data_IF_725293044875
#
_entry.id   IF_725293044875
#
_cell.length_a   1.000
_cell.length_b   1.000
_cell.length_c   1.000
_cell.angle_alpha   90.00
_cell.angle_beta   90.00
_cell.angle_gamma   90.00
#
_symmetry.space_group_name_H-M   'P 1'
#
loop_
_entity.id
_entity.type
_entity.pdbx_description
1 polymer ?
#
# COMPACT_ATOMS: atom_id res chain seq x y z
N UNK A 1 -7.52 -19.82 -17.28
CA UNK A 1 -6.09 -19.59 -18.53
C UNK A 1 -5.56 -19.17 -19.55
N UNK A 2 -5.18 -17.84 -19.66
CA UNK A 2 -4.51 -16.61 -20.01
C UNK A 2 -3.31 -17.27 -20.80
N UNK A 3 -2.63 -17.19 -21.66
CA UNK A 3 -2.26 -17.36 -23.43
C UNK A 3 -0.88 -16.27 -23.37
N UNK A 4 -1.44 -15.57 -22.58
CA UNK A 4 -0.64 -13.96 -23.56
C UNK A 4 0.19 -13.05 -22.39
N UNK A 5 0.89 -13.80 -21.40
CA UNK A 5 2.00 -12.61 -20.29
C UNK A 5 3.44 -13.11 -21.18
N UNK A 6 3.90 -11.90 -20.94
CA UNK A 6 5.71 -11.94 -21.13
C UNK A 6 6.19 -12.92 -20.51
N UNK A 7 6.81 -14.03 -20.68
CA UNK A 7 6.94 -14.95 -20.20
C UNK A 7 7.93 -14.87 -18.76
N UNK A 8 9.17 -13.54 -18.82
CA UNK A 8 9.60 -13.33 -17.53
C UNK A 8 8.57 -12.37 -16.52
N UNK A 9 7.54 -12.40 -16.70
CA UNK A 9 6.05 -11.66 -16.12
C UNK A 9 5.22 -13.17 -15.77
N UNK A 10 5.32 -13.84 -15.81
CA UNK A 10 4.63 -15.30 -15.47
C UNK A 10 6.06 -16.13 -14.66
N UNK A 11 6.97 -16.00 -14.38
CA UNK A 11 8.39 -17.12 -13.92
C UNK A 11 8.12 -16.11 -12.01
N UNK A 12 7.48 -14.72 -12.06
CA UNK A 12 7.44 -14.13 -10.91
C UNK A 12 5.95 -13.85 -9.84
N UNK A 13 5.25 -14.47 -10.94
CA UNK A 13 3.39 -14.63 -10.40
C UNK A 13 2.74 -13.85 -10.26
N UNK A 14 3.47 -12.98 -9.96
CA UNK A 14 3.00 -11.24 -9.17
C UNK A 14 1.95 -10.44 -10.48
N UNK A 15 0.82 -10.38 -10.40
CA UNK A 15 0.23 -9.27 -11.76
C UNK A 15 0.97 -8.32 -11.54
N UNK A 16 1.32 -7.37 -12.60
CA UNK A 16 1.52 -6.05 -12.85
C UNK A 16 0.84 -5.05 -12.26
N UNK A 17 -0.08 -4.85 -11.76
CA UNK A 17 -0.61 -4.43 -10.82
C UNK A 17 -0.32 -4.05 -9.33
N UNK A 18 0.29 -4.90 -9.02
CA UNK A 18 1.29 -5.10 -7.76
C UNK A 18 2.52 -4.39 -8.23
N UNK A 19 3.39 -4.45 -9.18
CA UNK A 19 4.36 -4.08 -9.56
C UNK A 19 4.43 -2.59 -9.30
N UNK A 20 3.27 -2.05 -9.75
CA UNK A 20 3.17 -0.60 -9.60
C UNK A 20 2.86 0.16 -8.65
N UNK A 21 2.41 -0.63 -7.66
CA UNK A 21 1.63 -0.43 -6.40
C UNK A 21 3.01 -0.75 -5.46
N UNK A 22 3.66 -1.62 -5.54
CA UNK A 22 5.18 -1.26 -4.81
C UNK A 22 6.25 -0.28 -4.67
N UNK A 23 6.20 -0.23 -6.19
CA UNK A 23 6.91 1.15 -6.77
C UNK A 23 6.45 2.34 -6.03
N UNK A 24 5.34 3.00 -6.60
CA UNK A 24 4.81 4.32 -5.34
C UNK A 24 4.09 3.59 -4.27
N UNK A 25 4.25 2.67 -3.41
CA UNK A 25 4.18 2.78 -1.98
C UNK A 25 5.81 3.10 -1.69
N UNK A 26 6.90 2.81 -2.04
CA UNK A 26 8.18 3.29 -1.55
C UNK A 26 8.04 4.51 -2.15
N UNK A 27 7.62 5.18 -3.30
CA UNK A 27 8.50 6.45 -3.42
C UNK A 27 7.00 7.54 -2.63
N UNK A 28 5.65 7.21 -2.32
CA UNK A 28 5.12 8.19 -1.51
C UNK A 28 5.39 7.78 -0.06
N UNK A 29 5.85 6.77 0.76
CA UNK A 29 6.25 6.64 1.85
C UNK A 29 7.38 7.47 1.68
N UNK A 30 8.79 7.42 1.11
CA UNK A 30 9.66 8.59 1.17
C UNK A 30 9.50 10.01 1.39
N UNK A 31 8.58 10.35 0.48
CA UNK A 31 8.11 11.96 0.30
C UNK A 31 7.01 12.37 1.59
N UNK A 32 6.57 11.45 1.57
CA UNK A 32 5.14 11.97 2.86
C UNK A 32 5.78 11.56 4.25
N UNK A 33 6.16 10.44 4.60
CA UNK A 33 6.32 9.87 6.10
C UNK A 33 7.26 9.29 5.91
N UNK A 34 8.70 10.48 5.88
CA UNK A 34 10.11 9.89 5.86
C UNK A 34 10.83 9.48 7.36
N UNK A 35 10.26 9.54 7.73
CA UNK A 35 10.25 8.64 9.15
C UNK A 35 10.26 7.43 9.67
N UNK A 36 9.08 7.40 9.05
CA UNK A 36 8.05 5.56 8.49
C UNK A 36 9.00 4.71 7.43
N UNK A 37 9.59 5.95 6.57
CA UNK A 37 10.60 4.98 5.56
C UNK A 37 11.92 4.53 6.12
N UNK A 38 12.44 5.11 6.72
CA UNK A 38 13.70 5.51 7.47
C UNK A 38 13.58 4.65 8.72
N UNK A 39 12.92 4.32 9.05
CA UNK A 39 12.18 2.72 10.45
C UNK A 39 12.44 1.43 9.52
N UNK A 40 11.76 1.19 8.31
CA UNK A 40 11.54 0.29 7.03
C UNK A 40 12.77 0.15 7.13
N UNK A 41 13.73 1.20 6.56
CA UNK A 41 15.52 1.00 5.94
C UNK A 41 16.39 0.60 7.49
N UNK A 42 15.98 0.78 8.22
CA UNK A 42 16.76 0.54 9.32
C UNK A 42 16.54 -1.33 9.99
N UNK A 43 15.17 -1.35 9.22
CA UNK A 43 14.70 -2.83 10.23
C UNK A 43 15.25 -3.81 8.90
N UNK A 44 15.66 -3.22 7.97
CA UNK A 44 15.82 -4.25 6.60
C UNK A 44 15.19 -4.73 5.60
N UNK A 45 13.57 -4.07 5.73
CA UNK A 45 12.75 -4.97 4.26
C UNK A 45 12.16 -3.81 4.00
N UNK A 46 11.17 -4.13 3.12
CA UNK A 46 10.71 -2.93 2.60
C UNK A 46 8.98 -2.79 2.77
N UNK A 47 8.83 -1.48 3.00
CA UNK A 47 7.26 -0.95 2.96
C UNK A 47 6.58 -1.35 2.23
N UNK A 48 6.96 -1.31 0.32
CA UNK A 48 6.00 -2.36 -0.28
C UNK A 48 5.90 -3.98 0.24
N UNK A 49 6.28 -4.62 0.97
CA UNK A 49 6.23 -5.82 0.55
C UNK A 49 4.66 -5.98 1.92
N UNK A 50 5.21 -5.39 3.05
CA UNK A 50 4.05 -4.86 3.91
C UNK A 50 2.90 -4.81 3.36
N UNK A 51 2.79 -3.94 2.43
CA UNK A 51 1.60 -3.18 1.93
C UNK A 51 1.06 -4.23 1.13
N UNK A 52 1.69 -4.97 0.50
CA UNK A 52 1.25 -6.03 -0.38
C UNK A 52 1.06 -7.00 0.42
N UNK A 53 1.67 -7.31 1.18
CA UNK A 53 0.99 -8.34 2.28
C UNK A 53 -0.97 -8.02 2.41
N UNK A 54 -0.92 -7.14 3.14
CA UNK A 54 -2.07 -6.88 3.41
C UNK A 54 -3.08 -5.97 2.36
N UNK A 55 -2.68 -5.85 1.55
CA UNK A 55 -3.95 -5.55 0.03
C UNK A 55 -4.14 -7.33 -0.47
N UNK A 56 -3.16 -7.88 -0.38
CA UNK A 56 -3.58 -9.48 -0.93
C UNK A 56 -4.24 -9.94 0.24
N UNK A 57 -4.81 -10.20 1.30
CA UNK A 57 -5.29 -10.55 1.91
C UNK A 57 -6.65 -9.60 2.56
N UNK A 58 -6.56 -8.56 1.83
CA UNK A 58 -7.70 -7.38 1.38
C UNK A 58 -7.88 -6.95 3.32
N UNK A 59 -6.91 -7.02 3.94
CA UNK A 59 -6.71 -6.11 5.44
C UNK A 59 -7.46 -7.14 6.39
N UNK A 60 -7.91 -8.32 6.30
CA UNK A 60 -8.91 -9.36 6.68
C UNK A 60 -8.40 -9.43 8.52
N UNK A 61 -6.99 -9.63 8.31
CA UNK A 61 -6.50 -9.79 9.62
C UNK A 61 -6.24 -8.39 10.60
N UNK A 62 -6.10 -7.51 9.62
CA UNK A 62 -5.41 -6.23 10.49
C UNK A 62 -6.95 -5.23 10.87
N UNK A 63 -7.60 -4.71 9.90
CA UNK A 63 -8.34 -3.81 10.05
C UNK A 63 -10.15 -4.21 10.64
N UNK A 64 -10.43 -3.55 11.35
CA UNK A 64 -12.00 -3.53 11.61
C UNK A 64 -12.95 -3.77 10.18
N UNK A 65 -14.19 -4.65 10.70
CA UNK A 65 -14.78 -5.11 9.43
C UNK A 65 -15.46 -3.65 8.66
N UNK A 66 -15.71 -3.00 9.29
CA UNK A 66 -15.94 -1.44 8.75
C UNK A 66 -15.15 -0.60 8.08
N UNK A 67 -13.90 -1.06 8.55
CA UNK A 67 -12.97 -0.33 7.53
C UNK A 67 -12.19 -1.31 6.52
N UNK A 68 -12.71 -2.22 6.09
CA UNK A 68 -12.65 -3.25 5.51
C UNK A 68 -13.94 -2.83 4.41
N UNK A 69 -14.77 -2.67 4.47
CA UNK A 69 -16.31 -2.14 3.91
C UNK A 69 -15.42 -0.86 3.13
N UNK A 70 -15.61 0.32 4.26
CA UNK A 70 -14.64 1.29 3.66
C UNK A 70 -13.40 1.04 2.53
N UNK A 71 -12.57 0.71 2.82
CA UNK A 71 -11.10 0.32 1.81
C UNK A 71 -12.05 -0.62 0.36
N UNK A 72 -12.75 -1.48 0.64
CA UNK A 72 -13.47 -1.67 -0.64
C UNK A 72 -14.03 -0.86 -1.32
N UNK A 73 -14.98 -0.07 -0.93
CA UNK A 73 -15.74 0.88 -1.22
C UNK A 73 -14.87 2.63 -2.10
N UNK A 74 -14.22 2.88 -1.39
CA UNK A 74 -13.01 3.94 -1.59
C UNK A 74 -12.74 3.27 -2.82
N UNK A 75 -11.59 2.32 -3.27
CA UNK A 75 -10.95 1.84 -3.89
C UNK A 75 -11.97 1.34 -5.06
N UNK A 76 -13.38 0.84 -5.26
CA UNK A 76 -14.98 0.87 -6.24
C UNK A 76 -14.91 1.81 -6.72
N UNK A 77 -15.24 3.27 -6.02
CA UNK A 77 -15.87 4.53 -6.27
C UNK A 77 -14.80 5.41 -6.81
N UNK A 78 -13.98 5.72 -6.24
CA UNK A 78 -12.54 6.62 -6.52
C UNK A 78 -11.37 6.24 -7.52
N UNK A 79 -11.66 5.06 -7.22
CA UNK A 79 -10.51 4.16 -7.94
C UNK A 79 -9.21 3.78 -7.52
N UNK A 80 -8.98 2.18 -8.23
CA UNK A 80 -7.71 0.77 -7.61
C UNK A 80 -6.71 1.82 -7.19
N UNK A 81 -5.87 3.29 -7.60
CA UNK A 81 -4.88 3.87 -7.19
C UNK A 81 -5.03 4.32 -5.05
N UNK A 82 -6.19 4.20 -4.54
CA UNK A 82 -6.70 4.63 -3.65
C UNK A 82 -5.95 3.66 -2.92
N UNK A 83 -5.68 2.73 -3.21
CA UNK A 83 -5.27 0.95 -2.64
C UNK A 83 -3.80 1.51 -1.83
N UNK A 84 -2.85 2.63 -2.42
CA UNK A 84 -1.82 2.79 -2.29
C UNK A 84 -2.30 3.91 -1.44
N UNK A 85 -2.85 5.20 -1.74
CA UNK A 85 -3.04 5.93 -0.67
C UNK A 85 -3.69 5.49 0.45
N UNK A 86 -4.56 4.41 0.77
CA UNK A 86 -4.47 3.91 2.00
C UNK A 86 -3.47 3.08 2.57
N UNK A 87 -2.64 2.71 1.90
CA UNK A 87 -1.58 1.93 2.93
C UNK A 87 -0.69 3.22 3.29
N UNK A 88 0.00 4.08 2.54
CA UNK A 88 0.42 5.47 2.66
C UNK A 88 -0.65 6.08 4.28
N UNK A 89 -1.99 6.00 4.16
CA UNK A 89 -2.39 6.47 5.61
C UNK A 89 -2.29 5.77 6.46
N UNK A 90 -2.62 4.69 6.24
CA UNK A 90 -2.20 3.33 7.76
C UNK A 90 -0.62 3.40 7.83
N UNK A 91 0.24 3.75 7.16
CA UNK A 91 1.68 3.85 7.52
C UNK A 91 1.89 5.03 8.70
N UNK A 92 1.31 6.46 7.86
CA UNK A 92 1.81 7.83 8.44
C UNK A 92 0.24 7.51 9.81
N UNK A 93 -0.34 7.04 10.35
CA UNK A 93 -1.18 6.51 11.48
C UNK A 93 -0.58 5.58 12.46
N UNK A 94 0.35 5.00 11.75
CA UNK A 94 1.28 3.45 12.63
C UNK A 94 2.81 4.28 13.27
N UNK A 95 2.59 5.61 12.83
CA UNK A 95 4.14 6.15 13.19
C UNK A 95 5.06 6.11 14.08
N UNK A 96 4.35 6.30 15.18
CA UNK A 96 4.35 6.48 16.42
C UNK A 96 5.07 4.64 17.51
N UNK A 97 4.01 3.62 16.28
CA UNK A 97 3.82 2.64 16.56
C UNK A 97 5.63 1.62 16.00
N UNK A 98 5.64 2.07 14.70
CA UNK A 98 6.57 1.48 14.33
C UNK A 98 7.77 2.07 14.50
N UNK A 99 7.90 3.16 14.89
CA UNK A 99 9.35 4.05 15.38
C UNK A 99 9.55 3.15 17.05
N UNK A 100 8.56 2.91 17.45
CA UNK A 100 8.65 2.12 18.84
C UNK A 100 9.50 0.92 18.42
N UNK A 101 8.11 0.42 17.71
CA UNK A 101 9.03 -1.50 17.60
C UNK A 101 10.24 -1.54 16.98
N UNK A 102 10.31 -0.76 15.77
CA UNK A 102 11.89 -0.43 15.28
C UNK A 102 13.03 -0.60 16.55
N UNK A 103 12.71 0.09 17.79
CA UNK A 103 13.86 0.43 18.37
C UNK A 103 13.75 -1.02 19.40
N UNK A 104 12.77 -1.65 19.36
CA UNK A 104 12.58 -2.97 20.04
C UNK A 104 12.69 -4.49 19.26
N UNK A 105 13.19 -4.07 17.64
CA UNK A 105 13.44 -5.17 16.87
C UNK A 105 11.95 -6.10 16.29
N UNK A 106 10.80 -5.50 16.90
CA UNK A 106 9.80 -6.85 16.74
C UNK A 106 8.71 -5.82 15.53
N UNK A 107 9.17 -4.70 14.63
CA UNK A 107 8.43 -4.23 13.78
C UNK A 107 7.87 -5.12 12.40
N UNK A 108 8.58 -5.97 12.03
CA UNK A 108 8.22 -6.90 10.58
C UNK A 108 7.35 -7.72 11.65
N UNK A 109 7.31 -8.27 12.56
CA UNK A 109 5.93 -9.52 13.47
C UNK A 109 4.73 -8.28 13.75
N UNK A 110 5.19 -7.12 14.47
CA UNK A 110 3.72 -6.08 14.96
C UNK A 110 2.98 -6.31 13.53
N UNK A 111 3.86 -5.97 12.27
CA UNK A 111 3.32 -4.91 10.80
C UNK A 111 2.64 -6.18 10.02
N UNK A 112 3.36 -8.03 10.64
CA UNK A 112 2.68 -8.76 9.74
C UNK A 112 1.52 -9.44 10.42
N UNK A 113 1.27 -9.58 11.79
CA UNK A 113 0.35 -10.52 12.67
C UNK A 113 -0.40 -9.73 13.66
N UNK A 114 -0.02 -8.10 13.92
CA UNK A 114 -1.03 -7.80 14.77
C UNK A 114 -2.11 -6.92 14.14
N UNK A 115 -3.15 -6.35 14.66
CA UNK A 115 -4.58 -5.24 14.07
C UNK A 115 -3.60 -4.00 14.07
N UNK A 116 -3.84 -3.05 13.40
CA UNK A 116 -3.86 -2.18 13.01
C UNK A 116 -4.92 -0.82 13.91
N UNK A 117 -4.54 -0.93 15.11
CA UNK A 117 -5.41 -0.73 15.90
C UNK A 117 -6.23 0.96 15.61
N UNK A 118 -6.95 1.11 16.10
CA UNK A 118 -7.45 2.86 15.86
C UNK A 118 -7.42 3.53 14.27
N UNK A 119 -6.98 3.12 13.49
CA UNK A 119 -7.19 3.29 11.97
C UNK A 119 -8.98 3.30 11.59
N UNK A 120 -8.94 4.73 11.05
CA UNK A 120 -10.17 4.97 10.48
C UNK A 120 -9.79 5.68 9.22
N UNK A 121 -10.71 5.04 7.96
CA UNK A 121 -9.84 5.59 6.63
C UNK A 121 -10.62 7.15 6.18
N UNK A 122 -11.79 7.44 7.25
CA UNK A 122 -12.30 8.88 7.56
C UNK A 122 -11.65 9.47 7.57
N UNK A 123 -10.85 9.69 8.81
CA UNK A 123 -9.74 10.45 9.31
C UNK A 123 -9.04 10.70 8.48
N UNK A 124 -8.52 9.64 7.75
CA UNK A 124 -7.08 10.12 6.80
C UNK A 124 -8.29 10.56 5.36
N UNK A 125 -8.98 10.92 4.81
CA UNK A 125 -9.85 10.74 3.57
C UNK A 125 -9.25 12.10 2.87
N UNK A 126 -9.36 13.40 3.62
CA UNK A 126 -8.40 14.90 3.20
C UNK A 126 -7.18 14.52 2.51
N UNK A 127 -6.36 13.64 3.97
CA UNK A 127 -5.00 13.48 3.47
C UNK A 127 -4.86 12.54 2.08
N UNK A 128 -5.95 11.49 1.85
CA UNK A 128 -6.12 10.96 0.36
C UNK A 128 -5.84 11.71 -0.88
N UNK A 129 -6.91 12.47 -0.45
CA UNK A 129 -7.50 13.27 -1.32
C UNK A 129 -6.16 14.17 -1.97
N UNK A 130 -5.48 14.58 -0.89
CA UNK A 130 -4.23 15.68 -1.44
C UNK A 130 -3.15 14.98 -2.15
N UNK A 131 -3.19 13.45 -1.60
CA UNK A 131 -1.92 12.68 -2.38
C UNK A 131 -2.74 12.17 -3.45
N UNK A 132 -4.30 12.16 -4.27
CA UNK A 132 -4.65 11.94 -5.12
C UNK A 132 -4.30 13.30 -6.28
N UNK A 133 -4.56 14.30 -5.83
CA UNK A 133 -4.40 15.81 -6.69
C UNK A 133 -3.36 15.38 -6.62
N UNK A 134 -1.47 15.44 -6.01
CA UNK A 134 -0.57 15.46 -6.22
C UNK A 134 0.20 14.51 -7.29
N UNK A 135 -0.68 12.85 -7.02
CA UNK A 135 -0.07 12.23 -7.63
C UNK A 135 -0.43 11.03 -9.21
N UNK A 136 -2.33 11.53 -8.20
CA UNK A 136 -3.13 10.80 -9.52
C UNK A 136 -2.47 10.58 -10.91
N UNK A 137 -1.87 11.90 -11.71
CA UNK A 137 -1.63 11.75 -13.09
C UNK A 137 -0.73 11.20 -13.58
N UNK A 138 -0.02 10.39 -12.74
CA UNK A 138 1.28 9.72 -13.13
C UNK A 138 1.18 8.01 -12.39
N UNK A 139 0.57 8.54 -11.86
CA UNK A 139 -0.01 6.89 -10.63
C UNK A 139 -1.02 6.10 -11.55
N UNK A 140 -2.56 6.75 -12.15
CA UNK A 140 -3.08 6.19 -12.80
C UNK A 140 -2.79 6.15 -13.88
N UNK A 141 -2.01 6.93 -15.06
CA UNK A 141 -1.25 6.55 -15.97
C UNK A 141 -0.68 4.95 -16.09
N UNK A 142 0.07 5.51 -15.09
CA UNK A 142 1.41 3.94 -15.31
C UNK A 142 0.39 2.60 -14.58
N UNK A 143 -0.39 2.53 -14.30
CA UNK A 143 -1.07 1.57 -13.83
C UNK A 143 -2.04 0.81 -14.81
N UNK A 144 -2.46 1.52 -15.96
CA UNK A 144 -3.47 1.94 -17.09
C UNK A 144 -2.10 1.53 -17.85
N UNK A 145 -1.14 1.70 -18.40
CA UNK A 145 -0.21 1.72 -19.26
C UNK A 145 0.19 -0.01 -19.59
N UNK A 146 -0.04 -0.55 -18.19
CA UNK A 146 0.76 -1.64 -17.89
C UNK A 146 -0.39 -2.72 -18.66
N UNK A 147 -1.95 -1.88 -18.85
CA UNK A 147 -3.07 -2.84 -19.30
C UNK A 147 -2.69 -2.89 -20.90
N UNK A 148 -2.15 -1.79 -21.17
CA UNK A 148 -2.27 -1.65 -22.64
C UNK A 148 -1.12 -1.54 -23.76
N UNK A 149 -0.01 -2.31 -22.81
CA UNK A 149 0.90 -2.77 -23.79
C UNK A 149 0.68 -4.18 -24.34
N UNK A 150 -0.77 -4.29 -24.51
CA UNK A 150 -1.19 -5.82 -24.67
C UNK A 150 -1.79 -5.89 -26.30
N UNK A 151 -1.34 -5.24 -27.26
CA UNK A 151 -2.43 -4.75 -28.44
C UNK A 151 -1.08 -5.61 -29.38
#
# INVERSE_FOLDING_TARGET
MSRYLPVDTLETGIRPVYFCSAYYIEMLLKAEVPLVFSAFHMSGFAPSQICLQWITQCFWNYLDWIEICHYIATCVVLGPDYQVYICIAILKHLQRDILHHTQTQDLQVFLKEEALHGFRVSNYFEYMETLEQNYRPVLLRDMRSVRGQST
#
